data_IF_495198004085
#
_entry.id   IF_495198004085
#
_cell.length_a   1.000
_cell.length_b   1.000
_cell.length_c   1.000
_cell.angle_alpha   90.00
_cell.angle_beta   90.00
_cell.angle_gamma   90.00
#
_symmetry.space_group_name_H-M   'P 1'
#
loop_
_entity.id
_entity.type
_entity.pdbx_description
1 polymer ?
#
# COMPACT_ATOMS: atom_id res chain seq x y z
N UNK A 1 -4.97 8.98 31.08
CA UNK A 1 -4.46 9.70 31.77
C UNK A 1 -3.08 9.60 31.39
N UNK A 2 -3.11 10.01 29.79
CA UNK A 2 -2.17 9.53 28.62
C UNK A 2 -1.09 10.00 28.52
N UNK A 3 -0.69 11.06 29.27
CA UNK A 3 0.46 11.93 29.29
C UNK A 3 1.38 11.69 30.45
N UNK A 4 1.43 10.29 31.22
CA UNK A 4 1.62 10.14 32.18
C UNK A 4 3.20 9.23 31.68
N UNK A 5 4.56 9.61 31.69
CA UNK A 5 5.62 8.48 31.60
C UNK A 5 6.40 7.40 33.02
N UNK A 6 6.32 6.51 32.75
CA UNK A 6 6.83 5.86 34.09
C UNK A 6 8.26 5.64 34.19
N UNK A 7 8.80 5.59 35.19
CA UNK A 7 10.57 5.39 35.49
C UNK A 7 10.44 4.41 36.79
N UNK A 8 12.09 4.03 36.75
CA UNK A 8 12.13 3.33 37.84
C UNK A 8 13.48 2.85 37.77
N UNK A 9 13.76 4.03 39.71
CA UNK A 9 14.85 4.38 39.42
C UNK A 9 15.58 5.36 38.60
N UNK A 10 16.70 4.94 38.29
CA UNK A 10 17.77 6.01 36.85
C UNK A 10 16.78 5.84 35.25
N UNK A 11 16.13 4.80 35.03
CA UNK A 11 15.62 3.93 34.07
C UNK A 11 14.01 4.84 33.56
N UNK A 12 14.12 5.18 32.25
CA UNK A 12 12.52 6.08 31.74
C UNK A 12 12.20 4.88 30.87
N UNK A 13 11.23 4.28 31.12
CA UNK A 13 10.61 3.77 29.88
C UNK A 13 10.57 5.13 28.43
N UNK A 14 11.19 4.41 27.61
CA UNK A 14 10.29 5.74 26.77
C UNK A 14 9.92 5.19 25.11
N UNK A 15 9.82 4.05 25.44
CA UNK A 15 8.67 3.12 24.40
C UNK A 15 7.48 3.79 24.00
N UNK A 16 6.50 3.85 24.70
CA UNK A 16 5.32 4.31 24.61
C UNK A 16 5.34 6.13 24.04
N UNK A 17 6.18 7.21 24.55
CA UNK A 17 6.50 8.15 24.02
C UNK A 17 6.82 8.23 22.56
N UNK A 18 7.78 7.45 22.25
CA UNK A 18 8.14 6.92 21.08
C UNK A 18 7.86 6.92 19.90
N UNK A 19 7.03 5.62 20.33
CA UNK A 19 5.50 5.47 19.38
C UNK A 19 5.06 5.82 19.22
N UNK A 20 4.04 6.90 20.01
CA UNK A 20 3.31 7.83 19.64
C UNK A 20 3.92 9.03 18.47
N UNK A 21 4.90 9.45 19.03
CA UNK A 21 5.86 10.47 18.02
C UNK A 21 6.05 9.81 16.49
N UNK A 22 6.64 8.47 17.13
CA UNK A 22 6.62 7.74 15.23
C UNK A 22 5.23 7.50 14.81
N UNK A 23 4.06 7.39 15.03
CA UNK A 23 2.98 6.80 14.82
C UNK A 23 2.26 7.94 13.87
N UNK A 24 2.10 9.57 14.67
CA UNK A 24 2.79 10.79 13.84
C UNK A 24 3.47 11.20 12.89
N UNK A 25 4.41 10.78 12.97
CA UNK A 25 5.48 11.03 11.93
C UNK A 25 5.38 10.07 10.74
N UNK A 26 4.29 8.94 10.87
CA UNK A 26 4.38 8.19 9.63
C UNK A 26 3.44 8.68 8.58
N UNK A 27 3.71 8.69 7.32
CA UNK A 27 3.42 9.06 6.11
C UNK A 27 1.85 8.60 5.71
N UNK A 28 0.87 9.09 5.74
CA UNK A 28 -0.28 8.79 5.37
C UNK A 28 -0.49 7.90 4.28
N UNK A 29 -0.03 7.87 3.63
CA UNK A 29 0.09 7.35 2.38
C UNK A 29 1.54 6.60 2.04
N UNK A 30 2.70 5.80 2.59
CA UNK A 30 4.09 5.48 2.42
C UNK A 30 3.68 4.85 0.90
N UNK A 31 4.29 5.59 0.04
CA UNK A 31 4.33 5.43 -1.22
C UNK A 31 5.37 4.26 -2.25
N UNK A 32 4.84 3.34 -2.08
CA UNK A 32 6.30 2.43 -2.74
C UNK A 32 7.44 3.01 -3.87
N UNK A 33 8.34 2.38 -3.81
CA UNK A 33 9.36 2.68 -5.20
C UNK A 33 8.59 2.18 -6.49
N UNK A 34 9.41 3.15 -7.47
CA UNK A 34 8.90 3.30 -9.08
C UNK A 34 8.82 1.74 -8.83
N UNK A 35 9.43 0.49 -8.94
CA UNK A 35 9.73 -0.91 -9.63
C UNK A 35 8.75 -2.20 -8.37
N UNK A 36 7.80 -0.99 -7.24
CA UNK A 36 7.49 -2.03 -6.30
C UNK A 36 6.26 -2.65 -7.04
N UNK A 37 6.02 -4.19 -7.46
CA UNK A 37 5.42 -4.71 -7.52
C UNK A 37 3.70 -4.66 -7.12
N UNK A 38 3.58 -4.15 -5.69
CA UNK A 38 2.35 -3.60 -5.01
C UNK A 38 1.60 -5.41 -4.52
N UNK A 39 0.66 -5.41 -3.62
CA UNK A 39 0.17 -6.36 -3.25
C UNK A 39 -1.07 -6.86 -4.42
N UNK A 40 -1.00 -8.46 -4.30
CA UNK A 40 -2.39 -8.82 -4.90
C UNK A 40 -3.48 -8.02 -4.31
N UNK A 41 -4.49 -7.49 -5.44
CA UNK A 41 -5.57 -7.00 -5.24
C UNK A 41 -6.50 -8.16 -4.59
N UNK A 42 -6.56 -8.98 -4.76
CA UNK A 42 -7.28 -10.35 -4.17
C UNK A 42 -6.93 -10.99 -2.45
N UNK A 43 -5.86 -11.61 -2.66
CA UNK A 43 -5.42 -11.83 -1.44
C UNK A 43 -4.19 -11.42 -0.35
N UNK A 44 -3.98 -9.90 -1.20
CA UNK A 44 -2.91 -9.04 -0.15
C UNK A 44 -1.61 -9.94 -0.34
N UNK A 45 -0.87 -10.73 -1.38
CA UNK A 45 0.30 -11.47 -1.12
C UNK A 45 0.92 -10.01 -1.97
N UNK A 46 2.23 -10.19 -0.91
CA UNK A 46 3.67 -9.15 -1.61
C UNK A 46 3.83 -9.98 -2.74
N UNK A 47 3.67 -9.16 -4.22
CA UNK A 47 4.34 -9.41 -5.28
C UNK A 47 5.50 -9.13 -5.65
N UNK A 48 6.35 -8.73 -4.69
CA UNK A 48 7.86 -8.30 -4.54
C UNK A 48 8.05 -9.49 -4.14
N UNK A 49 8.08 -10.22 -3.36
CA UNK A 49 8.25 -11.30 -2.91
C UNK A 49 8.01 -12.95 -3.82
N UNK A 50 7.58 -12.76 -4.70
CA UNK A 50 7.07 -13.54 -5.66
C UNK A 50 5.52 -14.03 -6.51
N UNK A 51 5.34 -14.53 -7.40
CA UNK A 51 4.03 -14.90 -7.94
C UNK A 51 2.38 -15.07 -7.08
N UNK A 52 1.81 -14.69 -6.48
CA UNK A 52 0.36 -15.34 -5.80
C UNK A 52 0.09 -16.57 -6.58
N UNK A 53 -1.10 -17.62 -6.25
CA UNK A 53 -1.56 -18.73 -6.86
C UNK A 53 -3.17 -18.12 -7.51
N UNK A 54 -3.14 -16.91 -7.16
CA UNK A 54 -4.66 -16.12 -7.79
C UNK A 54 -4.27 -16.06 -9.02
N UNK A 55 -5.53 -17.11 -10.01
CA UNK A 55 -5.63 -17.13 -11.34
C UNK A 55 -5.31 -15.72 -12.12
N UNK A 56 -5.88 -15.35 -13.47
CA UNK A 56 -5.66 -14.10 -14.13
C UNK A 56 -6.93 -13.53 -13.74
N UNK A 57 -6.84 -12.62 -13.58
CA UNK A 57 -8.64 -11.67 -13.29
C UNK A 57 -9.53 -12.08 -14.06
N UNK A 58 -10.55 -12.44 -13.63
CA UNK A 58 -11.74 -12.75 -14.74
C UNK A 58 -12.13 -11.10 -15.20
N UNK A 59 -11.85 -11.22 -16.86
CA UNK A 59 -12.39 -10.37 -18.03
C UNK A 59 -13.84 -10.07 -17.48
N UNK A 60 -14.45 -9.10 -17.19
CA UNK A 60 -16.01 -9.35 -16.59
C UNK A 60 -16.40 -8.05 -15.83
N UNK A 61 -15.17 -7.14 -15.25
CA UNK A 61 -15.60 -6.12 -14.39
C UNK A 61 -16.12 -4.79 -14.59
N UNK A 62 -16.97 -4.08 -14.00
CA UNK A 62 -18.35 -3.09 -13.91
C UNK A 62 -17.50 -2.09 -15.28
N UNK A 63 -16.08 -1.86 -15.61
CA UNK A 63 -14.94 -1.22 -16.35
C UNK A 63 -14.68 -1.83 -17.37
N UNK A 64 -15.22 -3.52 -18.33
CA UNK A 64 -14.49 -3.76 -18.76
C UNK A 64 -14.98 -2.84 -20.55
N UNK A 65 -15.93 -2.27 -20.37
CA UNK A 65 -15.79 -0.73 -21.37
C UNK A 65 -15.14 -0.30 -21.84
N UNK A 66 -13.69 0.29 -20.77
CA UNK A 66 -13.16 1.26 -20.73
C UNK A 66 -11.80 0.42 -21.78
N UNK A 67 -11.89 -0.95 -21.84
CA UNK A 67 -11.01 -1.65 -22.50
C UNK A 67 -10.97 -1.13 -24.00
N UNK A 68 -12.35 -1.07 -24.67
CA UNK A 68 -12.56 -1.14 -26.02
C UNK A 68 -12.17 0.86 -26.50
N UNK A 69 -12.17 1.54 -25.72
CA UNK A 69 -11.67 2.91 -25.41
C UNK A 69 -10.55 3.08 -25.47
N UNK A 70 -10.08 2.48 -24.49
CA UNK A 70 -8.60 2.48 -24.96
C UNK A 70 -7.73 1.67 -25.85
N UNK A 71 -8.20 1.01 -26.41
CA UNK A 71 -8.10 0.85 -27.99
C UNK A 71 -7.84 1.73 -29.30
N UNK A 72 -9.20 2.23 -29.15
CA UNK A 72 -9.62 3.39 -29.79
C UNK A 72 -8.67 4.53 -30.11
N UNK A 73 -8.13 4.60 -28.74
CA UNK A 73 -7.19 6.12 -27.91
C UNK A 73 -5.89 5.89 -28.89
N UNK A 74 -5.66 4.56 -28.69
CA UNK A 74 -4.22 3.84 -28.86
C UNK A 74 -4.10 4.32 -31.18
N UNK A 75 -4.97 3.91 -31.50
CA UNK A 75 -5.45 4.17 -33.22
C UNK A 75 -5.66 5.50 -33.28
N UNK A 76 -6.21 5.97 -32.65
CA UNK A 76 -6.64 7.38 -32.41
C UNK A 76 -5.19 8.26 -32.26
N UNK A 77 -4.01 8.20 -31.53
CA UNK A 77 -3.05 8.60 -31.55
C UNK A 77 -2.29 8.02 -32.77
N UNK A 78 -2.33 7.06 -33.49
CA UNK A 78 -1.30 6.58 -34.23
C UNK A 78 -1.07 7.44 -35.61
N UNK A 79 -2.26 8.17 -35.71
CA UNK A 79 -2.50 9.38 -37.02
C UNK A 79 -1.99 11.00 -36.78
#
# INVERSE_FOLDING_TARGET
NDDLYYFTGDHLDLAPMLREQVILASPMHPLCTNDCLGLCARCGHDLNGGSCLCGAEPSGGPFEVLRTMKEKLRDAGQR
#
